data_IF_567041226238
#
_entry.id   IF_567041226238
#
_cell.length_a   1.000
_cell.length_b   1.000
_cell.length_c   1.000
_cell.angle_alpha   90.00
_cell.angle_beta   90.00
_cell.angle_gamma   90.00
#
_symmetry.space_group_name_H-M   'P 1'
#
loop_
_entity.id
_entity.type
_entity.pdbx_description
1 polymer ?
#
# COMPACT_ATOMS: atom_id res chain seq x y z
N UNK A 1 7.67 3.80 20.36
CA UNK A 1 7.06 3.43 19.03
C UNK A 1 7.81 4.70 18.11
N UNK A 2 8.80 3.82 16.80
CA UNK A 2 9.52 5.08 16.34
C UNK A 2 8.70 5.58 15.49
N UNK A 3 9.55 6.57 15.42
CA UNK A 3 8.54 8.55 14.21
C UNK A 3 9.82 8.84 13.47
N UNK A 4 9.44 8.79 12.57
CA UNK A 4 10.52 10.02 11.84
C UNK A 4 9.71 11.42 11.42
N UNK A 5 10.25 12.50 11.57
CA UNK A 5 9.89 13.81 11.11
C UNK A 5 10.81 13.53 9.61
N UNK A 6 9.08 13.97 8.68
CA UNK A 6 9.42 14.23 7.39
C UNK A 6 8.39 15.64 7.34
N UNK A 7 8.74 16.41 5.77
CA UNK A 7 7.77 17.70 5.72
C UNK A 7 6.72 17.41 5.93
N UNK A 8 6.01 18.27 6.98
CA UNK A 8 4.66 18.52 7.47
C UNK A 8 3.72 16.97 7.98
N UNK A 9 4.74 15.99 8.58
CA UNK A 9 4.40 14.99 8.94
C UNK A 9 5.23 13.88 9.98
N UNK A 10 4.75 13.44 10.99
CA UNK A 10 5.25 12.92 11.61
C UNK A 10 4.97 11.49 11.43
N UNK A 11 5.82 10.58 10.77
CA UNK A 11 5.56 9.98 10.25
C UNK A 11 5.56 8.39 11.23
N UNK A 12 4.72 7.44 11.51
CA UNK A 12 4.94 6.00 12.32
C UNK A 12 5.36 5.11 11.50
N UNK A 13 6.13 4.23 11.93
CA UNK A 13 6.78 2.84 11.37
C UNK A 13 7.12 1.87 12.50
N UNK A 14 6.53 0.78 11.87
CA UNK A 14 6.94 -0.58 12.55
C UNK A 14 8.46 -1.27 11.99
N UNK A 15 9.04 -1.40 12.76
CA UNK A 15 9.72 -2.47 12.21
C UNK A 15 10.31 -3.77 12.40
N UNK A 16 10.50 -4.38 11.73
CA UNK A 16 11.10 -6.03 12.82
C UNK A 16 12.40 -6.18 13.22
N UNK A 17 13.09 -5.17 12.93
CA UNK A 17 14.20 -5.22 13.25
C UNK A 17 15.41 -6.68 12.41
N UNK A 18 16.70 -7.07 12.91
CA UNK A 18 17.43 -8.10 12.09
C UNK A 18 18.24 -7.13 10.90
N UNK A 19 18.78 -8.07 10.74
CA UNK A 19 20.06 -6.98 9.51
C UNK A 19 19.99 -7.81 8.30
N UNK A 20 19.26 -8.53 7.84
CA UNK A 20 18.53 -9.22 6.30
C UNK A 20 18.17 -7.81 5.37
N UNK A 21 18.11 -8.05 3.77
CA UNK A 21 17.58 -7.06 3.27
C UNK A 21 16.66 -6.55 3.52
N UNK A 22 16.26 -5.47 3.48
CA UNK A 22 15.10 -4.60 3.70
C UNK A 22 13.98 -4.46 2.46
N UNK A 23 13.12 -5.02 3.52
CA UNK A 23 11.30 -4.85 2.76
C UNK A 23 10.47 -3.81 3.50
N UNK A 24 10.27 -2.61 2.01
CA UNK A 24 9.52 -1.37 2.86
C UNK A 24 7.75 -1.27 2.30
N UNK A 25 6.73 -1.69 3.08
CA UNK A 25 5.60 -1.87 2.81
C UNK A 25 4.64 -0.48 3.35
N UNK A 26 3.82 -0.34 2.03
CA UNK A 26 2.51 0.55 2.54
C UNK A 26 0.98 0.20 2.33
N UNK A 27 0.52 0.08 3.00
CA UNK A 27 -1.10 -0.39 3.61
C UNK A 27 -2.07 0.16 2.31
N UNK A 28 -3.38 -0.65 2.11
CA UNK A 28 -4.27 -0.27 1.59
C UNK A 28 -4.87 1.37 2.15
N UNK A 29 -6.06 2.38 1.89
CA UNK A 29 -6.63 2.74 1.94
C UNK A 29 -7.13 2.38 2.93
N UNK A 30 -7.79 3.12 3.95
CA UNK A 30 -8.69 2.93 5.09
C UNK A 30 -7.76 1.90 6.39
N UNK A 31 -6.59 1.92 5.79
CA UNK A 31 -5.81 0.26 6.71
C UNK A 31 -4.47 0.85 7.66
N UNK A 32 -3.66 0.38 8.21
CA UNK A 32 -2.86 1.12 8.57
C UNK A 32 -1.13 -0.19 8.38
N UNK A 33 -0.20 0.08 8.94
CA UNK A 33 0.87 -1.19 9.58
C UNK A 33 0.19 -2.42 9.69
N UNK A 34 -0.47 -2.38 10.45
CA UNK A 34 -0.81 -3.86 11.22
C UNK A 34 -1.70 -4.82 10.06
N UNK A 35 -1.87 -4.18 8.51
CA UNK A 35 -2.15 -5.05 7.19
C UNK A 35 -1.83 -6.35 6.60
N UNK A 36 -0.19 -6.10 6.99
CA UNK A 36 1.16 -6.69 7.03
C UNK A 36 1.48 -7.73 7.96
N UNK A 37 0.61 -7.76 9.42
CA UNK A 37 0.84 -8.30 10.12
C UNK A 37 1.51 -10.10 9.75
N UNK A 38 1.12 -10.26 9.14
CA UNK A 38 1.37 -11.81 8.71
C UNK A 38 2.40 -12.03 7.89
N UNK A 39 2.81 -11.50 6.84
CA UNK A 39 3.81 -10.64 6.12
C UNK A 39 5.05 -10.68 6.58
N UNK A 40 5.21 -9.32 7.87
CA UNK A 40 6.09 -9.05 8.79
C UNK A 40 6.51 -10.76 9.49
N UNK A 41 5.65 -11.81 9.78
CA UNK A 41 5.73 -12.32 10.83
C UNK A 41 6.50 -13.50 9.43
N UNK A 42 6.08 -14.07 8.52
CA UNK A 42 6.97 -14.74 7.61
C UNK A 42 7.88 -14.56 7.00
N UNK A 43 8.57 -13.33 6.77
CA UNK A 43 9.52 -12.40 6.43
C UNK A 43 10.62 -11.71 7.15
N UNK A 44 10.10 -11.88 8.53
CA UNK A 44 11.02 -11.14 9.60
C UNK A 44 12.71 -12.40 9.86
N UNK A 45 11.99 -13.48 9.92
CA UNK A 45 13.51 -14.68 9.54
C UNK A 45 14.91 -14.11 9.07
N UNK A 46 14.30 -13.83 7.59
CA UNK A 46 15.41 -13.54 6.45
C UNK A 46 15.62 -12.02 6.02
N UNK A 47 14.80 -11.17 6.13
CA UNK A 47 14.67 -10.20 5.85
C UNK A 47 14.13 -8.64 7.05
N UNK A 48 14.49 -7.71 6.99
CA UNK A 48 14.19 -6.72 7.59
C UNK A 48 12.35 -6.07 6.91
N UNK A 49 11.44 -6.10 7.98
CA UNK A 49 10.49 -5.90 7.64
C UNK A 49 9.96 -4.12 7.91
N UNK A 50 9.75 -2.96 7.33
CA UNK A 50 9.41 -2.29 7.53
C UNK A 50 7.62 -1.78 6.97
N UNK A 51 6.76 -1.66 7.79
CA UNK A 51 5.77 -1.45 7.75
C UNK A 51 5.10 0.07 8.06
N UNK A 52 4.67 1.50 7.37
CA UNK A 52 4.62 2.50 7.40
C UNK A 52 3.11 2.94 7.20
N UNK A 53 2.94 3.69 8.49
CA UNK A 53 1.09 4.44 8.40
C UNK A 53 1.72 5.39 7.23
N UNK A 54 0.58 5.67 6.29
CA UNK A 54 0.58 6.89 5.68
C UNK A 54 -0.24 8.10 6.07
N UNK A 55 -0.10 9.50 5.61
CA UNK A 55 -0.73 10.49 6.15
C UNK A 55 -2.24 10.41 6.80
N UNK A 56 -2.55 10.49 7.14
CA UNK A 56 -4.19 10.15 7.59
C UNK A 56 -4.71 8.75 8.07
N UNK A 57 -3.82 8.07 8.63
CA UNK A 57 -3.74 7.08 8.89
C UNK A 57 -2.93 6.48 9.80
N UNK A 58 -3.38 5.02 10.57
CA UNK A 58 -2.26 4.33 11.94
C UNK A 58 -1.74 5.49 12.85
N UNK A 59 -1.38 5.64 13.36
CA UNK A 59 -0.31 6.89 14.21
C UNK A 59 0.54 8.09 13.58
N UNK A 60 0.13 8.12 12.24
CA UNK A 60 1.11 8.77 11.42
C UNK A 60 0.56 10.35 11.94
N UNK A 61 0.94 11.24 12.30
CA UNK A 61 0.79 12.39 12.52
C UNK A 61 0.85 13.76 11.17
N UNK A 62 0.00 14.68 11.06
CA UNK A 62 0.29 15.27 9.38
C UNK A 62 -0.25 16.88 10.05
N UNK A 63 0.13 17.84 9.35
CA UNK A 63 -0.61 18.85 9.14
C UNK A 63 -1.89 19.23 8.16
N UNK A 64 -2.57 19.72 8.11
CA UNK A 64 -3.80 20.23 7.90
C UNK A 64 -3.38 19.98 6.16
N UNK A 65 -2.55 20.23 5.66
CA UNK A 65 -1.79 20.71 4.49
C UNK A 65 -2.65 19.29 3.20
N UNK A 66 -2.26 20.18 2.18
CA UNK A 66 -2.87 18.97 1.42
C UNK A 66 -1.14 18.52 0.77
N UNK A 67 -0.99 17.18 -0.06
CA UNK A 67 0.17 16.53 -0.49
C UNK A 67 -0.53 15.40 -1.27
N UNK A 68 0.19 15.18 -1.68
CA UNK A 68 -0.01 14.01 -2.96
C UNK A 68 0.94 12.66 -2.85
N UNK A 69 0.93 11.62 -3.59
CA UNK A 69 1.94 10.30 -3.19
C UNK A 69 2.95 10.84 -3.53
N UNK A 70 4.02 11.72 -4.39
CA UNK A 70 4.78 12.29 -4.40
C UNK A 70 5.50 12.47 -2.60
N UNK A 71 4.80 12.77 -2.19
CA UNK A 71 5.09 13.33 -0.56
C UNK A 71 5.28 12.33 0.50
N UNK A 72 4.14 11.24 0.54
CA UNK A 72 3.86 9.76 0.68
C UNK A 72 5.24 8.76 0.35
N UNK A 73 5.81 8.96 -0.75
CA UNK A 73 7.26 8.53 -1.80
C UNK A 73 8.64 8.94 -0.74
N UNK A 74 8.00 10.51 -0.36
CA UNK A 74 9.45 11.12 0.73
C UNK A 74 9.07 11.19 2.15
N UNK A 75 8.21 10.57 2.37
CA UNK A 75 8.25 10.28 4.00
C UNK A 75 8.43 9.14 4.51
N UNK A 76 7.99 7.87 3.14
CA UNK A 76 8.88 6.30 2.93
C UNK A 76 10.49 6.99 2.84
N UNK A 77 11.07 7.63 2.25
CA UNK A 77 12.29 7.70 2.29
C UNK A 77 12.91 8.20 3.51
N UNK A 78 12.01 9.23 3.97
CA UNK A 78 12.58 9.71 5.32
C UNK A 78 12.95 8.21 6.38
N UNK A 79 11.99 7.88 5.98
CA UNK A 79 11.45 6.29 7.05
C UNK A 79 12.94 5.82 6.80
N UNK A 80 13.10 5.39 6.00
CA UNK A 80 14.68 4.18 5.32
C UNK A 80 15.81 4.75 5.15
N UNK A 81 15.86 6.49 4.98
CA UNK A 81 16.93 7.23 5.69
C UNK A 81 17.73 6.98 7.15
N UNK A 82 16.54 7.20 7.89
CA UNK A 82 16.50 7.64 9.55
C UNK A 82 16.82 6.00 10.43
N UNK A 83 16.89 4.72 9.17
CA UNK A 83 17.53 3.48 9.56
C UNK A 83 18.30 3.38 8.67
N UNK A 84 18.90 4.20 8.46
CA UNK A 84 20.62 3.96 7.72
C UNK A 84 20.21 2.72 6.13
N UNK A 85 19.14 2.86 5.69
CA UNK A 85 19.28 1.43 4.90
C UNK A 85 19.77 1.93 3.44
N UNK A 86 20.42 1.35 3.22
CA UNK A 86 21.14 2.10 1.30
C UNK A 86 20.26 1.92 0.56
N UNK A 87 19.93 0.26 0.69
CA UNK A 87 18.66 -0.05 -0.60
C UNK A 87 17.90 -1.39 -0.34
N UNK A 88 16.20 -0.93 -0.78
CA UNK A 88 15.36 -1.39 -0.25
C UNK A 88 14.50 -2.04 -1.01
N UNK A 89 13.73 -3.36 -0.84
CA UNK A 89 12.68 -3.57 -1.87
C UNK A 89 11.40 -2.74 -1.01
N UNK A 90 10.95 -2.29 -2.38
CA UNK A 90 9.15 -1.41 -2.02
C UNK A 90 8.29 -1.70 -2.52
N UNK A 91 7.25 -1.44 -1.42
CA UNK A 91 5.56 -2.26 -1.96
C UNK A 91 4.54 -1.82 -1.22
N UNK A 92 3.43 -2.31 -1.05
CA UNK A 92 2.37 -2.09 -1.05
C UNK A 92 1.18 -2.58 -1.68
N UNK A 93 -0.14 -2.48 -0.88
CA UNK A 93 -1.38 -2.89 -1.25
C UNK A 93 -2.11 -1.14 -1.56
N UNK A 94 -2.53 -1.23 -3.01
CA UNK A 94 -3.28 0.05 -3.58
C UNK A 94 -2.49 0.96 -3.11
N UNK A 95 -3.28 2.41 -1.85
CA UNK A 95 -2.06 3.46 -2.10
C UNK A 95 -0.91 3.33 -1.65
N UNK A 96 -0.66 2.04 -0.73
CA UNK A 96 0.57 1.69 -0.85
C UNK A 96 1.86 1.31 -1.60
N UNK A 97 1.45 0.69 -3.43
CA UNK A 97 1.85 0.50 -4.29
C UNK A 97 1.97 1.72 -5.23
N UNK A 98 0.99 2.34 -4.86
CA UNK A 98 1.32 4.09 -5.87
C UNK A 98 2.23 4.84 -5.10
N UNK A 99 2.46 4.45 -3.82
CA UNK A 99 3.70 5.49 -3.15
C UNK A 99 4.85 4.39 -3.55
N UNK A 100 5.00 3.30 -3.43
CA UNK A 100 6.24 2.22 -3.85
C UNK A 100 6.59 2.73 -5.33
N UNK A 101 5.84 2.67 -6.38
CA UNK A 101 5.95 3.18 -7.55
C UNK A 101 6.95 4.67 -7.51
N UNK A 102 6.28 5.54 -6.75
CA UNK A 102 6.70 6.99 -6.68
C UNK A 102 7.82 6.75 -5.83
N UNK A 103 8.08 6.29 -4.92
CA UNK A 103 9.61 6.08 -4.36
C UNK A 103 10.61 5.12 -5.64
N UNK A 104 10.35 4.16 -6.58
CA UNK A 104 11.27 3.56 -7.42
C UNK A 104 11.80 4.94 -8.81
N UNK A 105 10.79 5.68 -8.79
CA UNK A 105 10.92 6.66 -9.49
C UNK A 105 11.97 7.99 -9.02
N UNK A 106 11.65 8.40 -7.69
CA UNK A 106 12.66 9.59 -7.08
C UNK A 106 13.79 9.15 -6.86
N UNK A 107 14.28 7.26 -6.56
CA UNK A 107 15.48 6.76 -6.12
C UNK A 107 15.90 5.43 -6.73
N UNK A 108 15.81 5.66 -7.99
CA UNK A 108 15.62 4.16 -8.64
C UNK A 108 17.25 3.18 -8.34
N UNK A 109 18.18 3.76 -8.02
CA UNK A 109 19.83 2.95 -7.52
C UNK A 109 19.28 2.69 -6.65
N UNK A 110 18.37 3.13 -5.53
CA UNK A 110 18.25 2.52 -3.82
C UNK A 110 16.91 1.54 -4.30
N UNK A 111 16.24 0.66 -5.38
CA UNK A 111 15.48 -0.01 -5.21
C UNK A 111 15.76 -1.45 -5.87
N UNK A 112 15.61 -1.86 -5.09
CA UNK A 112 16.13 -3.42 -5.40
C UNK A 112 15.07 -4.15 -6.14
N UNK A 113 13.96 -4.12 -6.09
CA UNK A 113 12.52 -4.41 -6.45
C UNK A 113 11.56 -3.95 -5.94
N UNK A 114 10.01 -4.59 -6.75
CA UNK A 114 8.96 -3.86 -6.17
C UNK A 114 7.85 -4.85 -5.91
N UNK A 115 7.30 -4.74 -5.05
CA UNK A 115 6.21 -6.04 -4.44
C UNK A 115 4.84 -5.17 -4.61
N UNK A 116 3.74 -5.03 -5.73
CA UNK A 116 3.15 -4.71 -6.11
C UNK A 116 1.30 -5.28 -5.52
N UNK A 117 0.40 -4.87 -4.73
CA UNK A 117 -0.84 -5.22 -4.65
C UNK A 117 -1.86 -4.81 -5.22
N UNK A 118 -2.67 -5.26 -5.86
CA UNK A 118 -3.56 -4.22 -6.46
C UNK A 118 -3.33 -2.54 -6.49
N UNK A 119 -2.82 -2.32 -7.59
CA UNK A 119 -2.39 -0.78 -7.83
C UNK A 119 -2.45 -0.93 -9.08
N UNK A 120 -1.94 0.75 -9.70
CA UNK A 120 -1.99 0.68 -11.43
C UNK A 120 -0.96 2.21 -11.24
N UNK A 121 -0.57 2.21 -12.36
CA UNK A 121 0.02 3.32 -12.63
C UNK A 121 -0.41 4.75 -13.20
N UNK A 122 -2.19 4.85 -13.56
CA UNK A 122 -3.15 5.64 -14.07
C UNK A 122 -3.17 6.68 -13.09
N UNK A 123 -3.98 7.08 -13.03
CA UNK A 123 -5.13 8.13 -12.40
C UNK A 123 -6.64 7.46 -12.68
N UNK A 124 -7.03 7.82 -11.72
CA UNK A 124 -8.57 7.41 -11.61
C UNK A 124 -9.16 8.10 -12.77
N UNK A 125 -10.24 7.35 -13.60
CA UNK A 125 -11.34 7.60 -14.70
C UNK A 125 -12.68 8.63 -13.35
N UNK A 126 -13.00 9.81 -13.90
CA UNK A 126 -14.42 10.57 -13.26
C UNK A 126 -15.27 9.53 -12.96
N UNK A 127 -15.56 8.33 -13.01
CA UNK A 127 -16.61 7.49 -12.79
C UNK A 127 -15.91 6.89 -11.44
N UNK A 128 -14.63 6.51 -11.80
CA UNK A 128 -14.08 5.79 -10.25
C UNK A 128 -14.28 7.56 -9.33
N UNK A 129 -13.20 8.23 -9.60
CA UNK A 129 -13.53 9.73 -9.06
C UNK A 129 -14.40 10.04 -8.04
N UNK A 130 -15.73 10.48 -8.79
CA UNK A 130 -17.08 9.93 -7.97
C UNK A 130 -17.38 9.27 -7.16
N UNK A 131 -16.98 7.59 -7.83
CA UNK A 131 -17.47 6.50 -6.76
C UNK A 131 -16.69 6.69 -5.33
N UNK A 132 -15.11 7.26 -5.36
CA UNK A 132 -14.15 6.76 -4.29
C UNK A 132 -14.75 8.45 -3.57
N UNK A 133 -15.45 9.85 -4.25
CA UNK A 133 -16.04 10.65 -3.31
C UNK A 133 -16.94 10.31 -2.80
N UNK A 134 -18.09 9.45 -3.02
CA UNK A 134 -18.94 9.08 -2.41
C UNK A 134 -18.73 8.13 -1.43
N UNK A 135 -18.04 7.02 -1.39
CA UNK A 135 -17.36 6.53 -0.29
C UNK A 135 -17.12 6.86 0.85
N UNK A 136 -16.11 8.18 0.60
CA UNK A 136 -15.18 9.16 1.51
C UNK A 136 -16.46 9.83 2.01
N UNK A 137 -17.26 10.08 1.28
CA UNK A 137 -17.84 11.59 2.23
C UNK A 137 -19.02 10.77 2.92
N UNK A 138 -19.45 9.72 2.86
CA UNK A 138 -20.25 9.01 3.39
C UNK A 138 -19.40 8.49 4.86
N UNK A 139 -18.55 8.08 4.64
CA UNK A 139 -17.49 7.16 5.62
C UNK A 139 -17.15 8.74 6.71
N UNK A 140 -16.75 9.56 6.08
CA UNK A 140 -16.28 11.21 7.07
C UNK A 140 -17.94 11.80 7.73
N UNK A 141 -18.87 11.83 6.68
CA UNK A 141 -20.09 12.50 6.82
C UNK A 141 -20.74 11.73 8.95
N UNK A 142 -21.51 12.51 8.74
CA UNK A 142 -22.17 12.30 10.19
C UNK A 142 -23.55 11.14 10.10
N UNK A 143 -23.51 10.18 8.77
CA UNK A 143 -24.25 8.96 9.16
C UNK A 143 -23.69 7.96 9.57
N UNK A 144 -24.24 6.71 9.76
CA UNK A 144 -24.03 5.63 10.36
C UNK A 144 -22.43 5.36 10.07
N UNK A 145 -21.42 5.12 10.69
CA UNK A 145 -20.40 4.69 10.10
C UNK A 145 -20.30 2.96 9.72
N UNK A 146 -21.09 1.88 11.17
CA UNK A 146 -20.78 0.98 10.53
C UNK A 146 -21.63 0.64 9.05
N UNK A 147 -22.77 0.90 8.52
CA UNK A 147 -23.00 0.74 6.98
C UNK A 147 -21.71 1.01 6.09
N UNK A 148 -21.65 2.33 6.46
CA UNK A 148 -20.84 2.21 4.97
C UNK A 148 -18.70 1.52 5.77
N UNK A 149 -18.78 1.14 6.79
CA UNK A 149 -17.47 0.38 6.72
C UNK A 149 -17.59 -1.48 6.84
N UNK A 150 -18.96 -1.67 6.79
CA UNK A 150 -18.79 -3.43 6.79
C UNK A 150 -19.23 -2.91 4.96
N UNK A 151 -20.05 -2.38 4.07
CA UNK A 151 -19.68 -2.39 2.56
C UNK A 151 -17.87 -2.46 2.44
N UNK A 152 -17.68 -0.96 2.90
CA UNK A 152 -15.97 -1.46 2.68
C UNK A 152 -15.07 -2.58 2.55
N UNK A 153 -15.34 -2.97 4.41
CA UNK A 153 -15.00 -4.60 4.48
C UNK A 153 -14.85 -5.61 4.03
N UNK A 154 -16.51 -5.38 3.13
CA UNK A 154 -16.90 -6.62 2.14
C UNK A 154 -16.14 -6.54 0.62
N UNK A 155 -16.24 -5.11 0.33
CA UNK A 155 -14.90 -4.55 -0.99
C UNK A 155 -13.62 -4.98 -1.41
N UNK A 156 -13.02 -4.50 0.08
CA UNK A 156 -11.48 -4.43 0.07
C UNK A 156 -10.56 -5.64 0.64
N UNK A 157 -11.52 -6.17 1.80
CA UNK A 157 -10.97 -7.43 1.98
C UNK A 157 -11.33 -8.70 2.00
N UNK A 158 -12.39 -8.68 1.34
CA UNK A 158 -13.38 -10.00 1.02
C UNK A 158 -13.23 -11.21 1.89
N UNK A 159 -13.40 -12.23 1.06
CA UNK A 159 -13.65 -13.53 2.50
C UNK A 159 -14.44 -13.53 3.70
N UNK A 160 -14.27 -14.28 4.70
CA UNK A 160 -15.31 -14.34 5.77
C UNK A 160 -15.28 -12.93 6.87
N UNK A 161 -16.78 -12.72 7.69
CA UNK A 161 -17.05 -12.12 8.61
C UNK A 161 -15.25 -12.10 9.55
N UNK A 162 -15.20 -12.86 9.57
CA UNK A 162 -13.89 -13.54 10.95
C UNK A 162 -12.65 -12.52 10.57
N UNK A 163 -12.57 -11.95 8.90
CA UNK A 163 -11.75 -11.05 8.62
C UNK A 163 -11.77 -9.65 8.51
N UNK A 164 -13.30 -9.29 8.63
CA UNK A 164 -13.05 -8.31 8.77
C UNK A 164 -13.36 -7.64 10.03
N UNK A 165 -13.54 -8.35 11.28
CA UNK A 165 -14.06 -7.89 12.83
C UNK A 165 -12.23 -7.21 13.04
N UNK A 166 -11.72 -7.45 13.31
CA UNK A 166 -10.42 -6.36 13.53
C UNK A 166 -10.43 -5.16 13.21
N UNK A 167 -10.72 -5.25 11.92
CA UNK A 167 -10.71 -3.92 11.22
C UNK A 167 -11.58 -3.09 11.33
N UNK A 168 -13.08 -3.88 11.58
CA UNK A 168 -14.40 -3.22 11.60
C UNK A 168 -13.93 -2.30 13.59
N UNK A 169 -13.58 -3.05 14.31
CA UNK A 169 -13.40 -2.76 15.39
C UNK A 169 -12.19 -1.55 15.59
N UNK A 170 -11.35 -1.70 14.88
CA UNK A 170 -10.62 -0.40 14.93
C UNK A 170 -11.52 0.52 14.23
N UNK A 171 -12.16 0.79 12.65
CA UNK A 171 -12.44 1.30 12.28
C UNK A 171 -13.95 2.59 13.03
N UNK A 172 -14.60 1.54 13.78
CA UNK A 172 -15.95 2.22 14.23
C UNK A 172 -15.60 2.77 15.73
N UNK A 173 -13.98 2.77 16.02
CA UNK A 173 -13.82 3.19 17.50
C UNK A 173 -12.70 4.60 17.22
N UNK A 174 -11.98 4.27 15.96
CA UNK A 174 -11.13 5.64 15.34
C UNK A 174 -11.97 6.76 14.88
N UNK A 175 -10.72 7.62 15.05
CA UNK A 175 -11.37 9.36 14.18
C UNK A 175 -11.72 8.85 12.93
N UNK A 176 -13.02 9.10 12.49
CA UNK A 176 -13.30 9.18 10.97
C UNK A 176 -13.00 10.05 9.85
N UNK A 177 -12.83 11.38 10.57
CA UNK A 177 -12.42 12.59 9.91
C UNK A 177 -10.94 12.43 9.71
N UNK A 178 -10.19 11.61 9.95
CA UNK A 178 -8.68 12.38 9.76
C UNK A 178 -8.63 11.64 8.43
N UNK A 179 -9.04 10.72 8.05
CA UNK A 179 -8.87 10.36 6.38
C UNK A 179 -9.09 10.97 5.12
N UNK A 180 -9.76 12.78 5.44
CA UNK A 180 -10.55 13.73 4.87
C UNK A 180 -9.19 14.24 3.63
N UNK A 181 -7.93 14.29 3.99
CA UNK A 181 -6.55 15.08 3.49
C UNK A 181 -6.51 13.61 2.32
N UNK A 182 -6.29 12.70 3.22
CA UNK A 182 -5.87 11.17 2.56
C UNK A 182 -6.70 10.48 1.59
N UNK A 183 -7.96 11.22 1.33
CA UNK A 183 -9.24 10.85 0.64
C UNK A 183 -8.91 12.08 -0.99
N UNK A 184 -8.68 12.79 -0.33
CA UNK A 184 -8.22 13.38 -1.67
C UNK A 184 -7.45 13.69 -2.27
N UNK A 185 -6.45 13.22 -1.91
CA UNK A 185 -5.00 12.85 -1.95
C UNK A 185 -5.06 11.22 -3.27
N UNK A 186 -6.15 10.53 -2.62
CA UNK A 186 -6.17 9.75 -3.20
C UNK A 186 -7.38 9.66 -4.13
N UNK A 187 -8.16 10.38 -4.63
CA UNK A 187 -8.88 10.93 -5.48
C UNK A 187 -8.19 11.10 -6.79
N UNK A 188 -7.15 12.25 -6.07
CA UNK A 188 -6.48 13.10 -7.39
C UNK A 188 -4.84 12.36 -7.70
N UNK A 189 -4.73 11.05 -7.49
CA UNK A 189 -3.68 10.61 -7.56
C UNK A 189 -3.49 10.93 -9.37
N UNK A 190 -2.62 11.20 -9.82
CA UNK A 190 -1.52 11.52 -10.50
C UNK A 190 -1.41 10.58 -11.75
N UNK A 191 -1.30 10.44 -12.94
CA UNK A 191 -1.45 9.79 -13.97
C UNK A 191 0.14 9.88 -14.07
N UNK A 192 1.48 8.52 -14.00
CA UNK A 192 2.83 8.27 -14.22
C UNK A 192 3.23 6.93 -14.87
N UNK A 193 1.83 6.49 -16.00
CA UNK A 193 2.13 5.63 -16.91
C UNK A 193 2.71 5.99 -18.32
N UNK A 194 3.23 7.26 -18.15
CA UNK A 194 4.33 7.17 -19.21
C UNK A 194 5.87 7.32 -18.58
N UNK A 195 5.84 7.27 -16.99
CA UNK A 195 7.08 7.42 -16.13
C UNK A 195 7.97 6.15 -15.89
N UNK A 196 6.80 5.20 -15.63
CA UNK A 196 7.05 3.67 -15.18
C UNK A 196 8.29 3.13 -16.15
N UNK A 197 7.94 3.39 -17.22
CA UNK A 197 9.43 2.26 -18.54
C UNK A 197 10.69 3.31 -17.73
N UNK A 198 10.97 3.97 -16.96
CA UNK A 198 12.01 4.21 -16.06
C UNK A 198 12.21 3.26 -14.73
N UNK A 199 11.48 2.90 -14.48
CA UNK A 199 11.62 1.92 -13.46
C UNK A 199 12.04 0.19 -13.78
N UNK A 200 13.39 0.01 -13.84
CA UNK A 200 14.08 -0.98 -14.51
C UNK A 200 14.24 -2.41 -13.28
N UNK A 201 14.19 -2.01 -12.21
CA UNK A 201 13.90 -3.18 -10.94
C UNK A 201 13.00 -4.35 -11.06
N UNK A 202 13.22 -5.75 -10.90
CA UNK A 202 12.47 -6.30 -11.21
C UNK A 202 10.72 -5.92 -10.06
N UNK A 203 10.37 -6.74 -10.63
CA UNK A 203 8.59 -6.25 -10.13
C UNK A 203 7.74 -7.65 -10.12
N UNK A 204 7.13 -7.78 -8.65
CA UNK A 204 6.12 -8.63 -8.22
C UNK A 204 4.89 -7.67 -8.14
N UNK A 205 3.67 -8.15 -9.18
CA UNK A 205 2.34 -8.08 -9.66
C UNK A 205 1.73 -8.60 -8.93
N UNK A 206 0.39 -8.59 -8.13
CA UNK A 206 -0.95 -9.52 -7.44
C UNK A 206 -1.79 -8.58 -7.47
N UNK A 207 -2.67 -9.37 -7.87
CA UNK A 207 -3.98 -9.13 -8.13
C UNK A 207 -5.52 -10.11 -7.05
N UNK A 208 -6.02 -9.83 -6.31
CA UNK A 208 -7.22 -10.75 -6.34
C UNK A 208 -8.16 -10.71 -7.14
N UNK A 209 -8.60 -11.98 -7.47
CA UNK A 209 -9.73 -12.16 -8.89
C UNK A 209 -10.79 -11.51 -8.64
N UNK A 210 -11.46 -10.93 -7.34
CA UNK A 210 -12.45 -10.54 -6.91
C UNK A 210 -11.61 -8.93 -6.78
N UNK A 211 -10.73 -8.10 -6.80
CA UNK A 211 -10.38 -6.81 -6.84
C UNK A 211 -11.72 -6.32 -7.48
N UNK A 212 -12.50 -5.08 -6.71
CA UNK A 212 -13.42 -4.49 -7.48
C UNK A 212 -12.46 -3.01 -7.47
N UNK A 213 -11.10 -2.58 -7.09
CA UNK A 213 -10.80 -1.54 -7.41
C UNK A 213 -10.04 -1.12 -8.61
N UNK A 214 -9.22 -2.71 -9.03
CA UNK A 214 -8.14 -2.90 -10.08
C UNK A 214 -8.30 -3.92 -10.93
N UNK A 215 -8.93 -4.22 -12.16
CA UNK A 215 -9.20 -4.86 -13.24
C UNK A 215 -7.81 -5.65 -13.35
N UNK A 216 -7.94 -6.94 -14.31
CA UNK A 216 -7.08 -7.22 -14.60
C UNK A 216 -6.22 -6.40 -15.96
N UNK A 217 -6.72 -5.15 -16.85
CA UNK A 217 -6.48 -4.63 -17.52
C UNK A 217 -5.72 -3.73 -17.36
N UNK A 218 -6.09 -3.05 -15.82
CA UNK A 218 -5.14 -1.79 -15.35
C UNK A 218 -3.70 -2.52 -14.96
N UNK A 219 -3.91 -3.92 -14.32
CA UNK A 219 -2.67 -4.29 -13.95
C UNK A 219 -1.78 -5.17 -14.95
N UNK A 220 -2.12 -5.61 -15.72
CA UNK A 220 -1.43 -5.97 -17.41
C UNK A 220 -0.88 -4.87 -18.07
N UNK A 221 -1.52 -3.81 -17.80
CA UNK A 221 -1.00 -2.94 -18.66
C UNK A 221 0.25 -2.19 -17.37
N UNK A 222 -0.09 -2.29 -16.11
CA UNK A 222 1.25 -2.00 -15.61
C UNK A 222 2.34 -3.08 -15.60
N UNK A 223 2.18 -3.88 -15.78
CA UNK A 223 2.97 -5.47 -15.69
C UNK A 223 4.00 -4.71 -17.09
N UNK A 224 3.17 -4.68 -18.51
CA UNK A 224 3.89 -4.23 -19.78
C UNK A 224 4.62 -3.20 -19.45
N UNK A 225 4.02 -1.86 -19.07
CA UNK A 225 4.81 -0.64 -19.11
C UNK A 225 6.52 -0.58 -18.06
N UNK A 226 6.13 -1.45 -17.27
CA UNK A 226 7.79 -1.33 -16.29
C UNK A 226 8.90 -1.44 -17.66
N UNK A 227 9.89 -1.05 -17.00
CA UNK A 227 11.04 -1.19 -17.85
C UNK A 227 12.29 -2.18 -17.53
N UNK A 228 11.40 -2.96 -16.22
CA UNK A 228 12.46 -3.93 -15.87
C UNK A 228 11.64 -5.47 -15.95
N UNK A 229 11.79 -6.63 -15.72
CA UNK A 229 11.57 -7.67 -15.47
C UNK A 229 10.47 -8.02 -14.40
N UNK A 230 9.16 -8.39 -14.81
CA UNK A 230 7.77 -8.04 -14.30
C UNK A 230 6.83 -9.57 -14.50
N UNK A 231 6.78 -10.26 -13.00
CA UNK A 231 5.31 -11.49 -12.77
C UNK A 231 4.71 -10.77 -12.48
N UNK A 232 3.46 -11.55 -13.01
CA UNK A 232 1.98 -11.08 -12.42
C UNK A 232 1.17 -12.33 -11.78
N UNK A 233 0.66 -12.15 -10.65
CA UNK A 233 -0.33 -13.00 -10.52
C UNK A 233 -1.64 -13.02 -10.00
N UNK A 234 -2.51 -13.58 -10.16
CA UNK A 234 -4.15 -13.30 -9.74
C UNK A 234 -4.26 -14.25 -8.46
N UNK A 235 -4.70 -14.37 -7.90
CA UNK A 235 -5.21 -14.73 -6.23
C UNK A 235 -6.90 -15.25 -6.85
N UNK A 236 -7.12 -16.29 -6.61
CA UNK A 236 -8.57 -16.76 -6.55
C UNK A 236 -9.24 -16.43 -5.55
N UNK A 237 -10.43 -16.42 -6.05
CA UNK A 237 -11.22 -15.95 -4.19
C UNK A 237 -11.21 -14.44 -3.31
N UNK A 238 -9.89 -14.24 -3.87
CA UNK A 238 -9.26 -13.04 -3.21
C UNK A 238 -10.00 -11.51 -3.78
N UNK A 239 -10.05 -10.79 -2.75
CA UNK A 239 -10.26 -9.47 -2.65
C UNK A 239 -8.97 -8.54 -2.98
N UNK A 240 -9.45 -6.97 -2.97
CA UNK A 240 -8.37 -6.01 -2.75
C UNK A 240 -6.88 -5.79 -1.80
N UNK A 241 -7.56 -6.83 -0.56
CA UNK A 241 -6.19 -7.07 0.31
C UNK A 241 -6.04 -8.65 0.42
N UNK A 242 -5.39 -9.26 -0.96
CA UNK A 242 -5.02 -10.65 -0.58
C UNK A 242 -4.28 -11.18 0.28
N UNK A 243 -3.67 -10.21 1.12
CA UNK A 243 -2.20 -10.53 1.72
C UNK A 243 -2.83 -10.87 3.36
N UNK A 244 -4.14 -10.52 3.68
CA UNK A 244 -5.23 -10.71 4.34
C UNK A 244 -5.61 -12.10 4.48
N UNK A 245 -6.81 -12.42 3.07
CA UNK A 245 -7.14 -13.22 3.18
C UNK A 245 -6.70 -14.56 2.73
N UNK A 246 -5.57 -14.32 1.77
CA UNK A 246 -4.92 -15.82 1.58
C UNK A 246 -3.11 -15.41 1.74
N UNK A 247 -3.00 -15.08 2.99
CA UNK A 247 -1.75 -14.74 3.70
C UNK A 247 -0.45 -15.91 2.96
N UNK A 248 -0.75 -17.15 3.47
CA UNK A 248 0.07 -17.90 2.70
C UNK A 248 0.49 -17.90 1.24
N UNK A 249 -0.29 -18.04 0.55
CA UNK A 249 -0.07 -17.54 -0.66
C UNK A 249 0.82 -16.52 -0.85
N UNK A 250 0.36 -15.28 -0.66
CA UNK A 250 0.88 -14.05 -0.80
C UNK A 250 2.09 -14.16 -0.10
N UNK A 251 2.49 -14.83 1.17
CA UNK A 251 4.04 -15.52 1.34
C UNK A 251 5.07 -15.72 1.07
N UNK A 252 4.18 -16.70 0.09
CA UNK A 252 4.78 -17.47 -0.30
C UNK A 252 5.95 -17.21 -2.24
N UNK A 253 4.75 -16.37 -2.66
CA UNK A 253 5.23 -15.02 -3.46
C UNK A 253 6.40 -14.24 -3.44
N UNK A 254 6.13 -13.71 -1.76
CA UNK A 254 7.24 -12.52 -1.65
C UNK A 254 8.30 -13.11 -1.27
N UNK A 255 8.31 -14.42 -0.92
CA UNK A 255 9.56 -15.36 -0.02
C UNK A 255 9.88 -15.47 -1.78
N UNK A 256 9.28 -16.00 -2.40
CA UNK A 256 10.26 -16.51 -3.69
C UNK A 256 10.90 -15.33 -4.55
N UNK A 257 9.68 -14.45 -4.85
CA UNK A 257 10.43 -13.32 -5.73
C UNK A 257 11.69 -12.47 -4.89
N UNK A 258 11.74 -12.50 -3.35
CA UNK A 258 12.60 -11.70 -2.50
C UNK A 258 13.95 -12.92 -3.08
N UNK A 259 14.39 -14.29 -2.77
CA UNK A 259 15.16 -14.76 -2.50
C UNK A 259 15.44 -14.99 -4.26
N UNK A 260 15.35 -14.78 -5.59
CA UNK A 260 15.56 -14.29 -6.57
C UNK A 260 16.80 -13.01 -6.29
N UNK A 261 15.92 -12.06 -5.85
CA UNK A 261 16.90 -10.81 -6.11
C UNK A 261 17.93 -10.76 -5.81
N UNK A 262 18.70 -12.15 -5.27
CA UNK A 262 20.51 -12.15 -5.58
C UNK A 262 20.91 -11.95 -4.50
N UNK A 263 20.68 -11.57 -2.67
CA UNK A 263 21.34 -10.64 -1.99
C UNK A 263 21.54 -12.07 -0.75
#
# INVERSE_FOLDING_TARGET
MPFVTSAGAKVHFVDSGGSGPAVVLGHAFFMDHELFANQIAALAPEYRVISIDARGHGLTEHDDGAYSFWDLARDAWSVVDHLGIDRVVVGGVGQGGFTALRMALLCPPRVDGLILLGCSAQAYSDVQRVGYRQVTDAWIGTGPLTVIAKMVAGLIIGGDRSDHQPWLAKWLSGDRERVAAAADCLINVDDISDLIGDITCPALLVRGASDPAFDHDAVDLLTKGLGGPAEFHTIEGAAHTPNLTHACEIDQLMLQFLGRLGR
#
